data_IF_131098910266
#
_entry.id   IF_131098910266
#
_cell.length_a   1.000
_cell.length_b   1.000
_cell.length_c   1.000
_cell.angle_alpha   90.00
_cell.angle_beta   90.00
_cell.angle_gamma   90.00
#
_symmetry.space_group_name_H-M   'P 1'
#
loop_
_entity.id
_entity.type
_entity.pdbx_description
1 polymer ?
#
# COMPACT_ATOMS: atom_id res chain seq x y z
N UNK A 1 15.09 37.95 11.53
CA UNK A 1 14.77 37.86 9.93
C UNK A 1 14.76 36.10 10.03
N UNK A 2 15.52 35.14 10.54
CA UNK A 2 14.80 33.89 10.48
C UNK A 2 13.69 33.50 10.74
N UNK A 3 13.56 33.65 11.94
CA UNK A 3 11.97 33.35 12.94
C UNK A 3 10.68 34.13 11.58
N UNK A 4 11.14 35.27 11.33
CA UNK A 4 9.52 35.96 10.79
C UNK A 4 9.95 35.16 9.46
N UNK A 5 10.82 34.55 8.72
CA UNK A 5 11.15 33.83 7.56
C UNK A 5 10.36 32.76 7.66
N UNK A 6 10.34 31.80 8.73
CA UNK A 6 9.74 30.49 9.62
C UNK A 6 8.13 30.62 9.74
N UNK A 7 7.77 31.73 10.17
CA UNK A 7 6.58 31.96 10.37
C UNK A 7 5.65 31.88 9.29
N UNK A 8 6.60 33.03 8.33
CA UNK A 8 5.81 33.52 6.93
C UNK A 8 5.58 32.36 5.86
N UNK A 9 6.78 31.25 6.06
CA UNK A 9 6.39 29.75 5.15
C UNK A 9 5.47 28.91 5.80
N UNK A 10 5.62 29.06 7.26
CA UNK A 10 4.26 28.29 7.78
C UNK A 10 2.65 28.66 7.23
N UNK A 11 2.66 30.05 7.49
CA UNK A 11 1.31 30.69 7.20
C UNK A 11 1.10 30.28 5.18
N UNK A 12 2.08 29.74 4.45
CA UNK A 12 1.84 29.71 3.08
C UNK A 12 1.67 28.52 3.18
N UNK A 13 2.41 27.43 3.84
CA UNK A 13 1.83 26.01 3.83
C UNK A 13 0.54 25.85 4.68
N UNK A 14 0.01 26.73 5.39
CA UNK A 14 -1.37 26.88 5.67
C UNK A 14 -2.52 27.24 4.64
N UNK A 15 -1.96 27.99 3.96
CA UNK A 15 -2.93 29.07 3.41
C UNK A 15 -3.14 28.41 1.68
N UNK A 16 -2.52 27.08 1.90
CA UNK A 16 -2.26 26.22 0.33
C UNK A 16 -3.35 24.86 0.36
N UNK A 17 -3.65 24.51 1.48
CA UNK A 17 -4.34 23.45 2.22
C UNK A 17 -6.08 23.78 1.05
N UNK A 18 -6.28 22.85 0.25
CA UNK A 18 -7.81 22.86 -0.40
C UNK A 18 -8.24 21.55 1.02
N UNK A 19 -9.19 22.25 1.62
CA UNK A 19 -9.98 21.24 2.73
C UNK A 19 -11.08 21.04 1.88
N UNK A 20 -11.10 19.99 1.93
CA UNK A 20 -12.66 18.94 1.45
C UNK A 20 -13.72 19.44 2.41
N UNK A 21 -14.73 19.63 1.70
CA UNK A 21 -15.85 19.43 3.15
C UNK A 21 -16.08 17.52 3.27
N UNK A 22 -16.44 17.98 4.53
CA UNK A 22 -17.65 16.62 5.17
C UNK A 22 -18.43 16.03 3.65
N UNK A 23 -19.01 16.87 3.34
CA UNK A 23 -20.24 16.76 1.94
C UNK A 23 -19.25 16.01 1.21
N UNK A 24 -18.51 16.56 0.46
CA UNK A 24 -17.42 16.26 -0.42
C UNK A 24 -16.86 14.93 -0.15
N UNK A 25 -16.13 14.50 0.94
CA UNK A 25 -16.01 13.48 1.74
C UNK A 25 -16.70 12.22 1.39
N UNK A 26 -18.21 12.49 2.53
CA UNK A 26 -19.30 11.65 2.23
C UNK A 26 -19.25 11.35 0.54
N UNK A 27 -19.47 12.49 -0.10
CA UNK A 27 -19.46 11.77 -1.56
C UNK A 27 -18.60 10.68 -2.07
N UNK A 28 -17.25 10.96 -1.80
CA UNK A 28 -16.06 10.45 -1.98
C UNK A 28 -16.03 8.93 -1.98
N UNK A 29 -16.32 8.71 -0.44
CA UNK A 29 -16.78 7.31 0.14
C UNK A 29 -17.62 6.38 -0.74
N UNK A 30 -19.18 7.29 -0.66
CA UNK A 30 -19.93 6.21 -1.41
C UNK A 30 -19.82 6.01 -2.99
N UNK A 31 -19.05 6.94 -3.47
CA UNK A 31 -18.41 6.65 -5.06
C UNK A 31 -17.47 5.70 -5.09
N UNK A 32 -16.82 5.72 -3.70
CA UNK A 32 -15.53 4.54 -3.65
C UNK A 32 -16.01 3.31 -3.70
N UNK A 33 -17.06 3.44 -2.34
CA UNK A 33 -17.56 1.73 -2.13
C UNK A 33 -18.35 1.08 -3.30
N UNK A 34 -18.53 2.09 -4.43
CA UNK A 34 -19.44 1.30 -5.75
C UNK A 34 -18.76 0.76 -6.62
N UNK A 35 -17.63 1.35 -6.76
CA UNK A 35 -15.95 1.27 -7.41
C UNK A 35 -15.66 -0.08 -7.41
N UNK A 36 -15.50 -1.40 -8.41
CA UNK A 36 -14.26 -2.32 -8.45
C UNK A 36 -13.12 -1.63 -7.87
N UNK A 37 -12.40 -1.48 -7.05
CA UNK A 37 -11.20 -1.63 -6.74
C UNK A 37 -9.95 -2.74 -6.70
N UNK A 38 -9.36 -2.18 -8.05
CA UNK A 38 -8.39 -3.34 -8.11
C UNK A 38 -7.05 -2.52 -8.51
N UNK A 39 -6.19 -3.05 -7.42
CA UNK A 39 -4.52 -2.99 -7.64
C UNK A 39 -3.74 -3.93 -8.15
N UNK A 40 -2.43 -3.26 -9.19
CA UNK A 40 -2.30 -3.54 -10.14
C UNK A 40 -0.83 -3.88 -9.45
N UNK A 41 -0.60 -3.71 -8.78
CA UNK A 41 1.37 -3.65 -7.87
C UNK A 41 1.03 -3.69 -6.82
N UNK A 42 1.08 -5.04 -5.26
CA UNK A 42 1.40 -4.75 -4.17
C UNK A 42 2.80 -5.50 -3.90
N UNK A 43 3.99 -4.52 -3.00
CA UNK A 43 5.61 -5.28 -2.62
C UNK A 43 4.86 -6.16 -1.40
N UNK A 44 3.90 -6.05 -1.02
CA UNK A 44 3.75 -6.56 1.07
C UNK A 44 4.31 -8.06 0.43
N UNK A 45 4.38 -8.59 -0.73
CA UNK A 45 4.83 -9.49 -0.71
C UNK A 45 6.19 -10.44 -0.16
N UNK A 46 6.85 -8.99 0.14
CA UNK A 46 8.69 -9.32 0.68
C UNK A 46 7.90 -9.79 2.61
N UNK A 47 6.97 -9.79 2.57
CA UNK A 47 6.70 -9.84 4.19
C UNK A 47 6.11 -11.22 4.24
N UNK A 48 6.01 -11.92 2.89
CA UNK A 48 5.21 -13.60 3.00
C UNK A 48 6.17 -14.64 3.91
N UNK A 49 7.30 -14.02 3.59
CA UNK A 49 8.43 -15.62 4.16
C UNK A 49 8.57 -14.84 5.32
N UNK A 50 8.40 -13.98 6.26
CA UNK A 50 8.72 -13.80 7.98
C UNK A 50 7.95 -14.69 7.99
N UNK A 51 8.58 -15.97 9.06
CA UNK A 51 8.10 -16.42 10.30
C UNK A 51 7.12 -15.85 11.12
N UNK A 52 5.54 -16.62 11.05
CA UNK A 52 4.56 -15.81 12.09
C UNK A 52 3.71 -14.51 11.24
N UNK A 53 4.42 -14.07 10.20
CA UNK A 53 3.14 -13.36 9.75
C UNK A 53 2.61 -13.66 8.78
N UNK A 54 1.30 -13.31 8.86
CA UNK A 54 -0.38 -13.93 8.24
C UNK A 54 -0.94 -12.37 7.52
N UNK A 55 -0.93 -12.44 6.34
CA UNK A 55 -1.89 -11.41 6.11
C UNK A 55 -3.44 -10.88 6.10
N UNK A 56 -3.84 -12.27 7.23
CA UNK A 56 -5.40 -12.07 7.16
C UNK A 56 -5.08 -11.14 8.43
N UNK A 57 -4.04 -11.10 9.34
CA UNK A 57 -3.92 -10.17 11.02
C UNK A 57 -3.59 -8.85 10.35
N UNK A 58 -4.40 -8.22 11.60
CA UNK A 58 -3.68 -6.93 11.38
C UNK A 58 -2.35 -6.25 11.84
N UNK A 59 -1.85 -5.47 11.07
CA UNK A 59 -0.19 -5.40 11.88
C UNK A 59 0.02 -3.87 12.30
N UNK A 60 0.90 -3.49 13.01
CA UNK A 60 1.31 -2.24 13.74
C UNK A 60 1.90 -1.55 12.37
N UNK A 61 3.02 -2.02 11.71
CA UNK A 61 3.71 -1.33 10.21
C UNK A 61 2.68 -1.81 9.30
N UNK A 62 3.78 -1.64 8.03
CA UNK A 62 3.31 -1.88 6.49
C UNK A 62 2.12 -1.47 6.00
N UNK A 63 1.51 -1.40 4.65
CA UNK A 63 0.53 -0.40 4.12
C UNK A 63 -0.57 -1.20 4.22
N UNK A 64 -0.43 -2.51 4.01
CA UNK A 64 -1.72 -3.28 3.64
C UNK A 64 -1.26 -5.00 4.71
N UNK A 65 -2.92 -5.29 4.62
CA UNK A 65 -3.12 -6.65 5.15
C UNK A 65 -4.66 -6.37 4.83
N UNK A 66 -5.14 -8.08 5.28
CA UNK A 66 -6.31 -7.89 4.52
C UNK A 66 -7.74 -7.27 5.77
N UNK A 67 -7.55 -7.06 6.79
CA UNK A 67 -8.50 -6.07 7.67
C UNK A 67 -8.82 -4.67 6.63
N UNK A 68 -7.28 -3.84 6.45
CA UNK A 68 -7.29 -2.94 5.51
C UNK A 68 -7.73 -2.71 4.44
N UNK A 69 -7.33 -4.15 3.91
CA UNK A 69 -7.89 -4.27 2.02
C UNK A 69 -9.51 -4.25 1.91
N UNK A 70 -10.08 -4.97 2.89
CA UNK A 70 -11.47 -5.12 3.43
C UNK A 70 -12.09 -4.08 3.58
N UNK A 71 -11.47 -2.84 4.71
CA UNK A 71 -12.18 -1.67 4.92
C UNK A 71 -12.13 -0.55 3.94
N UNK A 72 -11.13 -0.60 2.98
CA UNK A 72 -10.86 0.12 1.72
C UNK A 72 -11.71 -0.71 0.49
N UNK A 73 -12.27 -1.27 0.77
CA UNK A 73 -12.96 -1.91 -0.10
C UNK A 73 -12.50 -2.96 -1.26
N UNK A 74 -11.19 -3.14 -1.09
CA UNK A 74 -10.67 -3.56 -2.44
C UNK A 74 -11.46 -4.92 -2.89
N UNK A 75 -10.82 -5.10 -4.16
CA UNK A 75 -11.81 -6.74 -4.93
C UNK A 75 -10.82 -7.20 -5.28
N UNK A 76 -9.58 -7.36 -5.81
CA UNK A 76 -8.55 -7.90 -6.17
C UNK A 76 -7.11 -6.71 -6.07
N UNK A 77 -6.38 -7.43 -6.03
CA UNK A 77 -4.79 -7.33 -5.99
C UNK A 77 -4.06 -8.26 -6.35
N UNK A 78 -2.70 -7.41 -7.95
CA UNK A 78 -2.19 -8.30 -8.54
C UNK A 78 -0.95 -8.19 -7.45
N UNK A 79 -0.50 -9.19 -6.84
CA UNK A 79 0.64 -9.68 -6.15
C UNK A 79 1.74 -9.43 -6.69
N UNK A 80 3.05 -8.28 -6.47
CA UNK A 80 4.22 -7.93 -6.92
C UNK A 80 5.00 -9.73 -6.75
N UNK A 81 5.32 -10.19 -7.83
CA UNK A 81 6.74 -11.24 -7.80
C UNK A 81 7.59 -10.23 -8.21
N UNK A 82 8.42 -8.81 -7.06
CA UNK A 82 9.46 -8.47 -7.25
C UNK A 82 11.29 -8.97 -6.84
N UNK A 83 11.65 -9.39 -7.52
CA UNK A 83 12.99 -9.46 -7.26
C UNK A 83 14.30 -9.16 -7.40
N UNK A 84 14.36 -7.93 -7.91
CA UNK A 84 15.50 -6.76 -7.89
C UNK A 84 16.65 -7.66 -8.88
N UNK A 85 17.77 -7.12 -8.73
CA UNK A 85 18.50 -7.82 -9.76
C UNK A 85 19.19 -8.89 -8.95
N UNK A 86 19.62 -10.26 -9.67
CA UNK A 86 19.97 -11.44 -9.15
C UNK A 86 20.94 -12.16 -10.12
N UNK A 87 22.28 -12.02 -9.74
CA UNK A 87 23.64 -12.40 -10.39
C UNK A 87 23.61 -14.35 -10.25
N UNK A 88 24.19 -14.86 -11.71
CA UNK A 88 24.01 -15.66 -12.04
C UNK A 88 23.09 -16.41 -12.49
N UNK A 89 23.68 -17.91 -13.18
CA UNK A 89 22.64 -18.87 -14.26
C UNK A 89 21.39 -19.45 -12.87
N UNK A 90 20.02 -18.92 -13.15
CA UNK A 90 19.02 -19.36 -12.66
C UNK A 90 18.75 -18.98 -11.30
N UNK A 91 19.70 -18.09 -10.86
CA UNK A 91 19.45 -17.44 -9.67
C UNK A 91 17.62 -16.26 -9.65
N UNK A 92 17.78 -15.40 -10.64
CA UNK A 92 15.81 -15.08 -11.00
C UNK A 92 15.28 -15.97 -11.08
N UNK A 93 14.93 -16.93 -11.65
CA UNK A 93 13.91 -17.89 -11.73
C UNK A 93 13.82 -18.57 -10.56
N UNK A 94 14.39 -19.18 -9.24
CA UNK A 94 14.36 -20.07 -8.74
C UNK A 94 13.59 -18.28 -7.29
N UNK A 95 14.24 -17.55 -7.40
CA UNK A 95 13.92 -16.29 -6.34
C UNK A 95 12.10 -16.25 -7.06
N UNK A 96 11.78 -16.56 -8.65
CA UNK A 96 10.61 -15.88 -9.11
C UNK A 96 9.56 -17.09 -8.60
N UNK A 97 10.37 -17.82 -8.36
CA UNK A 97 9.06 -19.45 -8.07
C UNK A 97 8.82 -19.41 -6.80
N UNK A 98 9.98 -19.10 -5.61
CA UNK A 98 9.31 -19.19 -4.53
C UNK A 98 8.82 -18.11 -4.34
N UNK A 99 8.58 -17.02 -4.55
CA UNK A 99 7.83 -15.60 -4.24
C UNK A 99 6.61 -15.94 -5.35
N UNK A 100 6.32 -16.58 -6.20
CA UNK A 100 4.82 -17.23 -6.48
C UNK A 100 3.92 -18.37 -5.35
N UNK A 101 5.10 -19.44 -5.14
CA UNK A 101 4.72 -20.15 -4.30
C UNK A 101 4.60 -19.90 -2.81
N UNK A 102 5.10 -18.88 -2.41
CA UNK A 102 4.59 -17.85 -0.78
C UNK A 102 3.32 -16.81 -1.41
N UNK A 103 2.82 -16.37 -2.49
CA UNK A 103 1.98 -16.23 -2.55
C UNK A 103 0.30 -17.21 -2.64
N UNK A 104 0.92 -17.78 -3.20
CA UNK A 104 -0.21 -19.19 -3.26
C UNK A 104 -0.66 -19.92 -1.78
N UNK A 105 0.48 -20.01 -1.25
CA UNK A 105 0.22 -20.38 0.44
C UNK A 105 0.03 -19.58 0.90
N UNK A 106 -0.07 -17.76 0.82
CA UNK A 106 -0.77 -17.07 1.90
C UNK A 106 -1.97 -16.51 1.40
N UNK A 107 -2.35 -16.55 0.13
CA UNK A 107 -3.94 -15.65 -0.49
C UNK A 107 -4.72 -16.60 -1.30
#
# INVERSE_FOLDING_TARGET
MRTLTALLMLAVLAAGQETYSEDDLTLARELHRQAIVLDTHSDTTTNFHIEGWDIAERHEDGHMDLPRMREAGFKAQFWSIYMGRREGEGRAIREALRRIDAVHETV
#
